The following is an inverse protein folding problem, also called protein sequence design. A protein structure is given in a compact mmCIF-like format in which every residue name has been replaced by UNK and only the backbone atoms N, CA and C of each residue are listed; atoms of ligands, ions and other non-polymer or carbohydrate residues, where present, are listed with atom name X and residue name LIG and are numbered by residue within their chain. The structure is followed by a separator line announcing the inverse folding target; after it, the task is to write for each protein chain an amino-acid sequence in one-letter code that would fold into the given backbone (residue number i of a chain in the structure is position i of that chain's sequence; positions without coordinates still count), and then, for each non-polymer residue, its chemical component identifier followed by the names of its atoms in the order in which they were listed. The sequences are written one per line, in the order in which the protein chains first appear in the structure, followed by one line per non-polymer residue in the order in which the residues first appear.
data_IF_639049622822
#
_entry.id   IF_639049622822
#
_cell.length_a   1.000
_cell.length_b   1.000
_cell.length_c   1.000
_cell.angle_alpha   90.00
_cell.angle_beta   90.00
_cell.angle_gamma   90.00
#
_symmetry.space_group_name_H-M   'P 1'
#
loop_
_entity.id
_entity.type
_entity.pdbx_description
1 polymer ?
#
# COMPACT_ATOMS: atom_id res chain seq x y z
N UNK A 1 51.41 -13.88 -29.90
CA UNK A 1 51.31 -13.33 -29.26
C UNK A 1 49.43 -12.83 -29.06
N UNK A 2 48.51 -13.47 -28.89
CA UNK A 2 46.95 -13.32 -29.71
C UNK A 2 46.77 -12.14 -28.81
N UNK A 3 46.61 -11.43 -29.10
CA UNK A 3 46.03 -10.16 -28.70
C UNK A 3 44.22 -9.92 -28.72
N UNK A 4 43.77 -10.85 -27.31
CA UNK A 4 42.32 -10.93 -26.90
C UNK A 4 42.24 -8.97 -26.63
N UNK A 5 41.05 -9.00 -27.61
CA UNK A 5 40.68 -7.31 -27.54
C UNK A 5 39.78 -7.84 -26.55
N UNK A 6 39.55 -7.02 -25.47
CA UNK A 6 38.49 -6.58 -24.54
C UNK A 6 37.13 -6.23 -25.10
N UNK A 7 36.06 -7.34 -24.69
CA UNK A 7 34.32 -7.18 -25.02
C UNK A 7 34.52 -5.23 -24.90
N UNK A 8 33.82 -4.63 -25.26
CA UNK A 8 33.47 -3.07 -25.08
C UNK A 8 31.83 -3.87 -24.79
N UNK A 9 31.81 -3.39 -23.02
CA UNK A 9 30.54 -3.56 -22.65
C UNK A 9 29.55 -2.20 -22.80
N UNK A 10 28.56 -2.80 -23.02
CA UNK A 10 27.61 -1.63 -23.32
C UNK A 10 26.53 -1.67 -22.19
N UNK A 11 25.98 0.08 -21.86
CA UNK A 11 25.03 -0.10 -20.22
C UNK A 11 23.66 -0.93 -20.69
N UNK A 12 23.39 -1.82 -19.55
CA UNK A 12 22.04 -2.26 -19.79
C UNK A 12 20.98 -1.32 -20.07
N UNK A 13 20.58 -0.45 -19.38
CA UNK A 13 19.65 0.49 -20.10
C UNK A 13 19.49 1.15 -20.97
N UNK A 14 20.94 1.11 -21.67
CA UNK A 14 21.01 1.19 -23.57
C UNK A 14 20.51 0.37 -24.13
N UNK A 15 20.87 -1.37 -23.78
CA UNK A 15 20.24 -2.62 -24.88
C UNK A 15 18.64 -2.53 -24.54
N UNK A 16 18.14 -2.01 -23.16
CA UNK A 16 16.70 -2.25 -22.76
C UNK A 16 15.97 -1.35 -23.86
N UNK A 17 16.52 0.01 -24.62
CA UNK A 17 16.02 0.44 -25.29
C UNK A 17 15.40 0.10 -26.87
N UNK A 18 14.41 0.23 -27.50
CA UNK A 18 13.74 -0.06 -28.56
C UNK A 18 14.57 0.24 -29.29
N UNK A 19 14.52 -1.00 -30.90
CA UNK A 19 15.23 -0.32 -31.49
C UNK A 19 15.26 0.51 -32.75
N UNK A 20 14.22 1.57 -32.37
CA UNK A 20 14.25 2.47 -32.75
C UNK A 20 14.83 3.72 -32.04
N UNK A 21 15.60 3.62 -31.02
CA UNK A 21 16.12 4.49 -29.70
C UNK A 21 17.71 3.99 -30.13
N UNK A 22 17.66 3.22 -30.87
CA UNK A 22 19.13 2.50 -30.81
C UNK A 22 19.82 1.55 -30.24
N UNK A 23 18.75 1.15 -29.35
CA UNK A 23 18.85 0.29 -28.24
C UNK A 23 18.61 -1.31 -29.09
N UNK A 24 18.44 -2.68 -28.41
CA UNK A 24 18.26 -3.92 -28.53
C UNK A 24 16.83 -4.55 -28.72
N UNK A 25 15.98 -3.79 -27.99
CA UNK A 25 14.65 -4.08 -27.38
C UNK A 25 14.56 -5.05 -26.55
N UNK A 26 15.73 -5.43 -25.61
CA UNK A 26 15.54 -6.37 -24.56
C UNK A 26 14.78 -5.37 -23.51
N UNK A 27 14.16 -7.23 -22.76
CA UNK A 27 13.17 -6.16 -21.32
C UNK A 27 14.06 -5.84 -20.86
N UNK A 28 13.79 -5.21 -20.00
CA UNK A 28 14.34 -4.59 -18.39
C UNK A 28 14.10 -5.76 -17.29
N UNK A 29 14.84 -6.39 -17.02
CA UNK A 29 14.31 -7.43 -15.89
C UNK A 29 14.39 -6.81 -14.79
N UNK A 30 15.13 -5.58 -14.49
CA UNK A 30 14.53 -4.83 -13.27
C UNK A 30 13.25 -4.63 -13.42
N UNK A 31 12.27 -3.81 -14.25
CA UNK A 31 10.87 -3.43 -14.41
C UNK A 31 10.21 -4.67 -14.52
N UNK A 32 10.65 -5.57 -15.11
CA UNK A 32 9.74 -7.25 -14.90
C UNK A 32 9.76 -7.91 -13.77
N UNK A 33 11.07 -7.94 -13.34
CA UNK A 33 11.18 -8.31 -11.57
C UNK A 33 10.03 -7.15 -11.26
N UNK A 34 10.15 -6.11 -10.91
CA UNK A 34 8.97 -5.31 -10.05
C UNK A 34 7.52 -5.48 -10.69
N UNK A 35 7.08 -5.87 -11.72
CA UNK A 35 6.02 -5.84 -12.07
C UNK A 35 5.25 -7.16 -11.35
N UNK A 36 6.16 -8.27 -11.60
CA UNK A 36 6.10 -9.86 -10.88
C UNK A 36 5.66 -9.50 -9.45
N UNK A 37 6.76 -8.61 -9.04
CA UNK A 37 6.38 -8.89 -6.88
C UNK A 37 5.05 -7.94 -7.12
N UNK A 38 5.16 -6.57 -7.81
CA UNK A 38 3.69 -6.48 -7.69
C UNK A 38 2.53 -7.19 -8.05
N UNK A 39 2.40 -8.13 -9.17
CA UNK A 39 1.42 -9.25 -9.22
C UNK A 39 1.47 -9.86 -8.19
N UNK A 40 2.27 -10.46 -7.21
CA UNK A 40 2.50 -11.51 -6.73
C UNK A 40 2.22 -10.78 -5.17
N UNK A 41 2.17 -9.45 -4.88
CA UNK A 41 2.08 -8.82 -3.88
C UNK A 41 0.47 -8.44 -3.63
N UNK A 42 -0.29 -8.25 -5.08
CA UNK A 42 -1.79 -8.25 -5.68
C UNK A 42 -2.60 -9.53 -4.84
N UNK A 43 -1.92 -10.26 -5.46
CA UNK A 43 -2.44 -12.38 -4.91
C UNK A 43 -2.42 -11.88 -4.01
N UNK A 44 -1.15 -11.75 -2.98
CA UNK A 44 -1.52 -11.95 -1.56
C UNK A 44 -2.50 -10.95 -0.88
N UNK A 45 -2.58 -10.22 -1.40
CA UNK A 45 -3.76 -9.23 -0.80
C UNK A 45 -5.44 -9.63 -1.36
N UNK A 46 -5.44 -10.00 -2.87
CA UNK A 46 -7.01 -10.53 -3.49
C UNK A 46 -7.38 -11.86 -2.53
N UNK A 47 -6.35 -12.73 -2.51
CA UNK A 47 -6.68 -14.47 -2.48
C UNK A 47 -5.70 -14.63 -0.87
N UNK A 48 -6.53 -14.43 0.18
CA UNK A 48 -5.55 -14.41 1.21
C UNK A 48 -5.71 -15.87 2.04
N UNK A 49 -6.90 -16.65 1.36
CA UNK A 49 -7.09 -17.80 2.21
C UNK A 49 -6.04 -19.14 1.25
N UNK A 50 -5.45 -18.57 0.17
CA UNK A 50 -4.70 -19.58 -0.31
C UNK A 50 -3.46 -19.55 0.74
N UNK A 51 -2.86 -21.53 0.57
CA UNK A 51 -2.21 -21.95 1.85
C UNK A 51 -0.95 -21.22 1.97
N UNK A 52 -0.05 -20.50 0.61
CA UNK A 52 0.97 -19.84 0.45
C UNK A 52 0.66 -18.28 1.37
N UNK A 53 -0.58 -17.95 0.49
CA UNK A 53 -0.56 -16.45 1.67
C UNK A 53 -0.91 -16.71 2.88
N UNK A 54 -1.45 -17.60 3.59
CA UNK A 54 -1.39 -18.14 4.84
C UNK A 54 -0.31 -17.68 5.69
N UNK A 55 0.69 -18.49 5.00
CA UNK A 55 2.15 -18.83 5.74
C UNK A 55 2.80 -17.65 5.77
N UNK A 56 2.80 -16.84 4.39
CA UNK A 56 3.26 -15.21 4.04
C UNK A 56 2.80 -14.52 5.16
N UNK A 57 1.30 -14.55 5.63
CA UNK A 57 0.60 -13.64 6.40
C UNK A 57 1.48 -13.53 7.50
N UNK A 58 0.98 -15.41 8.86
CA UNK A 58 1.71 -15.63 9.66
C UNK A 58 3.19 -14.98 9.89
N UNK A 59 3.79 -14.97 8.97
CA UNK A 59 5.38 -14.81 9.33
C UNK A 59 5.88 -13.65 9.37
N UNK A 60 5.11 -12.80 7.99
CA UNK A 60 5.73 -10.81 8.24
C UNK A 60 4.45 -10.29 8.44
N UNK A 61 2.80 -10.46 8.50
CA UNK A 61 2.39 -8.91 8.85
C UNK A 61 2.29 -9.25 10.56
N UNK A 62 1.74 -7.91 10.93
CA UNK A 62 1.18 -7.91 12.27
C UNK A 62 -0.10 -7.94 11.71
N UNK A 63 -0.81 -8.33 13.13
CA UNK A 63 -2.16 -8.75 12.70
C UNK A 63 -2.91 -7.83 12.56
N UNK A 64 -2.91 -6.86 12.21
CA UNK A 64 -3.97 -5.53 12.06
C UNK A 64 -3.97 -4.61 10.92
N UNK A 65 -3.07 -5.37 9.95
CA UNK A 65 -3.72 -4.32 8.44
C UNK A 65 -3.00 -5.47 7.34
N UNK A 66 -3.91 -5.10 5.53
CA UNK A 66 -3.18 -5.63 5.06
C UNK A 66 -2.26 -5.12 4.15
N UNK A 67 -1.41 -3.95 4.23
CA UNK A 67 -0.41 -3.35 3.82
C UNK A 67 0.63 -2.52 3.94
N UNK A 68 0.24 -2.99 6.36
CA UNK A 68 1.82 -3.20 7.36
C UNK A 68 2.46 -4.44 6.94
N UNK A 69 3.09 -4.40 6.04
CA UNK A 69 4.20 -5.06 5.96
C UNK A 69 5.60 -5.00 6.58
N UNK A 70 5.13 -4.42 7.51
CA UNK A 70 6.57 -4.28 8.75
C UNK A 70 6.69 -5.48 9.52
N UNK A 71 7.49 -6.32 9.24
CA UNK A 71 7.67 -7.34 9.92
C UNK A 71 8.12 -7.10 11.36
N UNK A 72 7.76 -7.69 11.90
CA UNK A 72 7.50 -7.87 13.23
C UNK A 72 8.65 -7.99 13.92
N UNK A 73 8.98 -6.67 14.64
CA UNK A 73 10.52 -6.52 15.22
C UNK A 73 11.46 -7.55 15.89
N UNK A 74 10.78 -9.01 15.30
CA UNK A 74 12.26 -10.29 15.69
C UNK A 74 12.30 -11.32 14.68
N UNK A 75 12.02 -10.68 13.10
CA UNK A 75 11.80 -11.67 12.49
C UNK A 75 12.71 -11.24 11.59
N UNK A 76 14.02 -12.24 11.08
CA UNK A 76 14.85 -12.14 10.06
C UNK A 76 14.15 -11.74 8.83
N UNK A 77 14.54 -10.69 8.21
CA UNK A 77 13.98 -9.95 6.56
C UNK A 77 14.99 -10.99 5.88
N UNK A 78 14.16 -11.96 5.45
CA UNK A 78 14.97 -12.38 4.03
C UNK A 78 15.16 -11.48 2.58
N UNK A 79 16.11 -11.75 2.06
CA UNK A 79 16.52 -10.73 0.72
C UNK A 79 15.29 -10.60 0.01
N UNK A 80 14.28 -11.91 -0.20
CA UNK A 80 13.48 -11.79 -1.14
C UNK A 80 12.00 -10.77 -0.51
N UNK A 81 12.00 -10.89 1.09
CA UNK A 81 10.62 -9.88 1.21
C UNK A 81 11.44 -8.33 1.87
N UNK A 82 12.48 -8.05 1.59
CA UNK A 82 13.31 -7.15 1.53
C UNK A 82 12.88 -6.58 -0.21
N UNK A 83 13.19 -7.17 -1.05
CA UNK A 83 12.70 -6.52 -2.64
C UNK A 83 10.97 -6.69 -2.69
N UNK A 84 10.55 -7.01 -1.80
CA UNK A 84 8.99 -6.94 -1.39
C UNK A 84 8.50 -6.18 -1.54
N UNK A 85 9.14 -5.43 0.05
CA UNK A 85 9.18 -4.25 0.91
C UNK A 85 9.60 -3.17 -0.40
N UNK A 86 10.33 -2.80 -0.69
CA UNK A 86 10.86 -1.65 -1.60
C UNK A 86 10.09 -1.84 -2.67
N UNK A 87 9.14 -2.57 -3.40
CA UNK A 87 8.09 -2.25 -4.23
C UNK A 87 6.72 -1.89 -3.36
N UNK A 88 6.72 -2.49 -2.85
CA UNK A 88 5.09 -1.81 -2.17
C UNK A 88 5.11 -0.34 -2.06
N UNK A 89 5.94 0.22 -1.16
CA UNK A 89 5.90 1.59 -1.59
C UNK A 89 5.17 1.82 -2.52
N UNK A 90 6.10 1.47 -3.66
CA UNK A 90 5.48 1.89 -5.17
C UNK A 90 4.20 1.57 -5.78
N UNK A 91 3.94 0.60 -5.47
CA UNK A 91 2.75 0.13 -5.69
C UNK A 91 1.39 0.41 -4.39
N UNK A 92 1.62 0.90 -3.69
CA UNK A 92 0.87 1.39 -2.21
C UNK A 92 -0.05 2.85 -2.93
N UNK A 93 0.83 3.63 -3.51
CA UNK A 93 0.52 5.17 -4.23
C UNK A 93 -0.49 4.47 -5.54
N UNK A 94 -0.61 3.61 -6.03
CA UNK A 94 -1.32 2.83 -7.36
C UNK A 94 -2.42 2.36 -7.01
N UNK A 95 -2.37 1.72 -5.06
CA UNK A 95 -3.91 0.95 -4.92
C UNK A 95 -4.55 1.77 -4.49
N UNK A 96 -6.07 1.74 -4.75
CA UNK A 96 -7.08 1.67 -4.09
C UNK A 96 -7.91 0.76 -3.20
N UNK A 97 -8.49 0.74 -2.06
CA UNK A 97 -8.99 0.42 -1.57
C UNK A 97 -10.43 0.72 -1.56
N UNK A 98 -11.19 -0.33 -1.72
CA UNK A 98 -12.71 -0.63 -1.47
C UNK A 98 -13.57 -0.98 0.26
N UNK A 99 -13.84 -0.24 0.78
CA UNK A 99 -14.69 -0.82 2.31
C UNK A 99 -15.20 -1.90 2.04
N UNK A 100 -15.27 -3.25 2.54
CA UNK A 100 -15.59 -4.16 2.76
C UNK A 100 -16.06 -3.60 4.16
N UNK A 101 -16.18 -5.36 5.23
CA UNK A 101 -16.25 -4.80 6.68
C UNK A 101 -15.46 -4.43 7.55
N UNK A 102 -14.77 -3.28 7.12
CA UNK A 102 -13.79 -2.65 7.62
C UNK A 102 -12.78 -2.89 8.41
N UNK A 103 -12.50 -4.78 8.91
CA UNK A 103 -11.70 -5.00 9.50
C UNK A 103 -9.95 -5.45 9.27
N UNK A 104 -9.74 -4.53 7.92
CA UNK A 104 -8.36 -4.74 7.50
C UNK A 104 -7.91 -3.60 6.68
N UNK A 105 -8.47 -2.72 6.72
CA UNK A 105 -8.30 -1.32 6.34
C UNK A 105 -8.21 0.11 7.20
N UNK A 106 -7.33 0.69 7.56
CA UNK A 106 -7.22 1.58 8.21
C UNK A 106 -7.78 3.15 8.06
N UNK A 107 -8.63 3.34 8.22
CA UNK A 107 -9.69 4.33 8.61
C UNK A 107 -8.96 5.94 8.23
N UNK A 108 -7.70 5.70 8.55
CA UNK A 108 -6.87 7.82 8.41
C UNK A 108 -6.05 7.23 7.50
N UNK A 109 -5.11 5.86 7.42
CA UNK A 109 -3.94 6.29 6.75
C UNK A 109 -4.17 5.17 4.93
N UNK A 110 -5.27 4.36 5.38
CA UNK A 110 -4.83 3.49 3.76
C UNK A 110 -5.86 4.54 2.83
N UNK A 111 -5.59 4.42 1.52
CA UNK A 111 -6.13 5.19 -0.26
C UNK A 111 -7.97 4.44 0.17
N UNK A 112 -8.78 4.81 0.79
CA UNK A 112 -10.23 4.27 0.73
C UNK A 112 -10.84 5.36 0.05
N UNK A 113 -10.74 6.59 0.19
CA UNK A 113 -11.46 7.41 -0.06
C UNK A 113 -11.09 8.21 -1.62
N UNK A 114 -11.61 7.34 -3.07
CA UNK A 114 -11.08 7.52 -4.25
C UNK A 114 -9.33 7.92 -4.50
N UNK A 115 -8.82 6.88 -3.92
CA UNK A 115 -7.67 6.60 -4.11
C UNK A 115 -6.42 7.67 -3.17
N UNK A 116 -7.23 8.38 -2.05
CA UNK A 116 -6.73 9.26 -1.04
C UNK A 116 -6.95 8.61 0.40
N UNK A 117 -5.96 8.64 1.31
CA UNK A 117 -6.61 8.43 2.51
C UNK A 117 -6.99 9.72 3.56
N UNK A 118 -7.74 9.31 4.49
CA UNK A 118 -8.49 10.27 5.35
C UNK A 118 -7.74 11.42 5.44
N UNK A 119 -6.26 10.80 5.90
CA UNK A 119 -5.27 11.54 6.57
C UNK A 119 -4.79 12.58 5.67
N UNK A 120 -4.95 12.31 4.39
CA UNK A 120 -3.97 13.16 3.35
C UNK A 120 -4.97 14.44 2.95
N UNK A 121 -6.35 13.65 2.88
CA UNK A 121 -6.71 14.64 2.50
C UNK A 121 -7.86 16.19 3.85
N UNK A 122 -7.65 15.29 4.86
CA UNK A 122 -8.41 15.78 6.28
C UNK A 122 -7.25 16.23 7.10
N UNK A 123 -6.03 16.50 7.29
CA UNK A 123 -4.89 16.65 8.44
C UNK A 123 -5.03 17.22 9.66
N UNK A 124 -5.94 18.33 9.83
CA UNK A 124 -6.28 19.04 11.44
C UNK A 124 -7.41 18.26 11.69
N UNK A 125 -8.46 17.10 11.07
CA UNK A 125 -8.96 16.04 11.85
C UNK A 125 -8.26 15.21 12.61
N UNK A 126 -6.99 14.89 11.05
CA UNK A 126 -6.42 13.66 11.37
C UNK A 126 -5.57 13.75 12.65
N UNK A 127 -4.86 15.05 12.82
CA UNK A 127 -4.22 15.54 14.10
C UNK A 127 -5.22 15.34 15.41
N UNK A 128 -6.18 15.21 15.56
CA UNK A 128 -7.07 14.95 16.38
C UNK A 128 -7.61 13.60 16.95
N UNK A 129 -7.14 12.40 16.03
CA UNK A 129 -7.46 10.88 16.00
C UNK A 129 -6.93 10.60 17.29
N UNK A 130 -7.85 9.53 18.12
CA UNK A 130 -7.04 8.86 18.83
C UNK A 130 -6.08 7.97 18.45
N UNK A 131 -6.23 6.85 17.81
CA UNK A 131 -5.41 5.99 17.12
C UNK A 131 -5.38 6.48 15.79
N UNK A 132 -4.04 6.54 15.30
CA UNK A 132 -3.79 6.61 13.79
C UNK A 132 -3.90 5.34 12.82
N UNK A 133 -3.86 4.40 13.51
CA UNK A 133 -3.97 2.70 12.93
C UNK A 133 -5.34 2.08 13.45
N UNK A 134 -5.93 3.02 13.59
CA UNK A 134 -7.83 2.59 13.62
C UNK A 134 -8.14 2.09 12.82
N UNK A 135 -8.66 1.04 12.70
CA UNK A 135 -9.61 0.46 11.88
C UNK A 135 -11.28 0.50 10.86
N UNK A 136 -11.39 1.19 10.03
CA UNK A 136 -12.89 1.12 9.72
C UNK A 136 -13.63 0.55 10.21
N UNK A 137 -13.90 -0.55 10.47
CA UNK A 137 -14.37 -1.33 11.61
C UNK A 137 -14.73 -0.50 13.02
N UNK A 138 -14.00 0.23 13.31
CA UNK A 138 -13.77 0.46 15.08
C UNK A 138 -14.48 2.40 14.71
N UNK A 139 -14.75 2.85 13.38
CA UNK A 139 -14.96 3.97 13.42
C UNK A 139 -16.31 4.42 12.52
N UNK A 140 -17.19 2.96 12.47
CA UNK A 140 -18.61 3.19 11.70
C UNK A 140 -19.24 2.33 12.85
N UNK A 141 -21.02 2.56 12.87
CA UNK A 141 -21.78 1.91 13.49
C UNK A 141 -23.08 2.02 12.08
N UNK A 142 -23.20 0.26 11.66
CA UNK A 142 -24.56 -0.13 11.42
C UNK A 142 -25.66 0.08 12.16
N UNK A 143 -26.93 1.06 11.80
CA UNK A 143 -27.75 1.02 12.00
C UNK A 143 -28.87 0.31 11.16
N UNK A 144 -30.23 0.31 11.00
CA UNK A 144 -31.14 -0.54 10.52
C UNK A 144 -31.25 -0.50 8.83
N UNK A 145 -31.14 1.20 8.83
CA UNK A 145 -30.74 1.56 7.32
C UNK A 145 -29.78 2.71 7.25
N UNK A 146 -28.71 2.74 8.19
CA UNK A 146 -27.76 3.90 7.97
C UNK A 146 -26.51 3.51 8.54
N UNK A 147 -25.54 3.56 8.07
CA UNK A 147 -24.38 3.81 8.36
C UNK A 147 -24.15 5.52 9.19
N UNK A 148 -23.41 5.38 10.80
CA UNK A 148 -22.91 6.46 11.56
C UNK A 148 -21.66 6.37 11.79
N UNK A 149 -20.74 7.39 10.79
CA UNK A 149 -19.09 6.97 10.78
C UNK A 149 -18.88 8.51 12.17
N UNK A 150 -18.26 7.62 12.87
CA UNK A 150 -17.95 8.09 14.38
C UNK A 150 -16.45 7.66 14.86
N UNK A 151 -15.52 8.39 13.77
CA UNK A 151 -14.12 8.11 14.07
C UNK A 151 -13.56 8.57 15.64
N UNK A 152 -12.83 8.03 15.88
CA UNK A 152 -12.31 8.31 17.52
C UNK A 152 -11.32 9.38 17.90
N UNK A 153 -12.18 10.19 17.94
CA UNK A 153 -11.10 11.31 18.47
C UNK A 153 -10.98 11.77 20.20
N UNK A 154 -9.85 12.38 20.09
CA UNK A 154 -9.13 13.09 21.67
C UNK A 154 -9.87 13.93 22.65
N UNK A 155 -10.45 14.91 21.48
CA UNK A 155 -11.22 16.23 22.24
C UNK A 155 -12.19 16.56 21.43
N UNK A 156 -12.82 17.65 21.70
CA UNK A 156 -13.70 18.03 20.89
C UNK A 156 -13.32 19.00 19.75
N UNK A 157 -13.96 19.23 18.43
CA UNK A 157 -13.51 19.47 17.61
C UNK A 157 -13.84 21.13 17.44
N UNK A 158 -12.66 21.95 17.11
CA UNK A 158 -12.47 23.49 16.69
C UNK A 158 -13.80 23.63 15.31
N UNK A 159 -13.83 24.56 15.03
CA UNK A 159 -14.37 24.97 14.21
C UNK A 159 -14.11 24.75 12.52
N UNK A 160 -12.82 24.83 12.40
CA UNK A 160 -11.98 23.95 11.19
C UNK A 160 -12.10 22.84 11.38
N UNK A 161 -11.95 21.99 12.52
CA UNK A 161 -11.84 20.44 12.34
C UNK A 161 -13.20 19.94 12.03
N UNK A 162 -14.43 20.83 11.92
CA UNK A 162 -15.75 19.96 12.10
C UNK A 162 -16.36 20.33 10.49
N UNK A 163 -15.72 21.85 10.33
CA UNK A 163 -15.39 21.65 8.47
C UNK A 163 -15.03 20.62 7.76
N UNK A 164 -13.83 20.37 8.21
CA UNK A 164 -13.32 18.79 7.48
C UNK A 164 -14.07 17.55 8.17
N UNK A 165 -14.47 17.65 9.06
CA UNK A 165 -15.18 16.35 9.41
C UNK A 165 -16.51 16.40 8.76
N UNK A 166 -17.40 17.78 8.40
CA UNK A 166 -18.62 17.60 8.13
C UNK A 166 -18.26 16.98 6.27
N UNK A 167 -16.90 17.59 5.10
CA UNK A 167 -16.56 17.39 4.72
C UNK A 167 -16.24 15.88 4.29
N UNK A 168 -15.61 15.61 5.51
CA UNK A 168 -15.51 13.75 5.41
C UNK A 168 -16.58 12.67 5.72
N UNK A 169 -17.45 13.32 5.80
CA UNK A 169 -19.19 12.71 6.07
C UNK A 169 -19.75 12.70 4.59
N UNK A 170 -19.57 14.24 4.22
CA UNK A 170 -19.91 14.15 2.71
C UNK A 170 -19.44 13.36 1.66
N UNK A 171 -17.76 12.75 1.50
CA UNK A 171 -17.16 11.90 0.88
C UNK A 171 -17.81 10.60 0.95
N UNK A 172 -18.41 10.31 1.99
CA UNK A 172 -18.75 8.74 2.51
C UNK A 172 -20.84 8.34 2.40
N UNK A 173 -21.36 9.75 1.89
CA UNK A 173 -22.37 9.31 1.60
C UNK A 173 -22.92 8.96 -0.33
#
# INVERSE_FOLDING_TARGET
MDGCRKPHLVKWDIICRSKKEGGMGVLDFRNMNKALLGKWLWRLLVDPEALWSRVIREKYYPACSRLNLIPRKRVSISNVWRNILEVVEEIKESLQFVPGNGVEIRFWKDAWLNGSSPASLFPNLFRVAIDEDDLIRDSFMCEVNSIIWMPRLRRNLSDEELEEFSSLLGCLH
#
